data_IF_540887798603
#
_entry.id   IF_540887798603
#
_cell.length_a   1.000
_cell.length_b   1.000
_cell.length_c   1.000
_cell.angle_alpha   90.00
_cell.angle_beta   90.00
_cell.angle_gamma   90.00
#
_symmetry.space_group_name_H-M   'P 1'
#
loop_
_entity.id
_entity.type
_entity.pdbx_description
1 polymer ?
#
# COMPACT_ATOMS: atom_id res chain seq x y z
N UNK A 1 8.82 6.07 10.86
CA UNK A 1 8.83 6.20 12.30
C UNK A 1 9.52 7.56 12.28
N UNK A 2 10.76 7.52 12.49
CA UNK A 2 11.68 8.47 12.68
C UNK A 2 11.48 9.65 12.06
N UNK A 3 11.15 9.94 11.13
CA UNK A 3 11.08 11.26 10.36
C UNK A 3 9.54 12.15 11.05
N UNK A 4 8.78 11.46 11.44
CA UNK A 4 7.64 12.04 12.07
C UNK A 4 7.88 12.45 13.42
N UNK A 5 9.22 12.09 13.79
CA UNK A 5 9.77 12.44 15.56
C UNK A 5 10.37 13.83 15.12
N UNK A 6 11.11 13.72 13.82
CA UNK A 6 12.71 14.80 13.91
C UNK A 6 11.38 16.25 12.70
N UNK A 7 10.30 16.28 12.51
CA UNK A 7 9.40 16.96 11.32
C UNK A 7 9.46 18.15 11.97
N UNK A 8 9.95 19.05 11.99
CA UNK A 8 9.84 20.92 12.32
C UNK A 8 8.57 21.21 12.51
N UNK A 9 7.68 20.81 11.58
CA UNK A 9 6.52 21.08 12.17
C UNK A 9 5.51 19.86 12.41
N UNK A 10 5.67 20.04 13.53
CA UNK A 10 4.43 19.25 14.45
C UNK A 10 3.00 18.82 14.01
N UNK A 11 2.78 17.65 13.73
CA UNK A 11 1.15 16.87 13.26
C UNK A 11 0.61 17.81 14.27
N UNK A 12 -0.72 17.74 13.93
CA UNK A 12 -2.02 18.06 15.23
C UNK A 12 -2.50 17.00 15.39
N UNK A 13 -2.72 15.72 14.38
CA UNK A 13 -3.34 14.47 14.81
C UNK A 13 -2.41 13.74 15.92
N UNK A 14 -3.14 13.33 17.12
CA UNK A 14 -2.48 13.06 18.10
C UNK A 14 -1.88 11.68 17.85
N UNK A 15 -3.48 10.90 17.10
CA UNK A 15 -3.39 9.28 16.77
C UNK A 15 -3.29 9.04 15.46
N UNK A 16 -2.09 8.66 15.30
CA UNK A 16 -1.86 7.73 13.48
C UNK A 16 -2.67 7.21 13.14
N UNK A 17 -3.59 7.38 11.95
CA UNK A 17 -4.20 6.21 11.25
C UNK A 17 -3.30 5.30 10.53
N UNK A 18 -3.34 3.61 11.03
CA UNK A 18 -2.77 3.21 9.82
C UNK A 18 -3.69 1.94 9.30
N UNK A 19 -3.09 2.15 7.78
CA UNK A 19 -4.54 1.39 6.68
C UNK A 19 -4.22 -0.02 6.90
N UNK A 20 -5.06 -0.75 6.72
CA UNK A 20 -5.10 -2.29 6.39
C UNK A 20 -6.07 -3.14 6.33
N UNK A 21 -5.73 -4.10 5.43
CA UNK A 21 -7.33 -5.39 5.11
C UNK A 21 -7.88 -5.45 6.82
N UNK A 22 -8.67 -6.12 6.55
CA UNK A 22 -9.39 -7.15 7.58
C UNK A 22 -9.28 -8.32 7.40
N UNK A 23 -8.68 -8.88 6.24
CA UNK A 23 -8.57 -10.41 5.52
C UNK A 23 -7.71 -11.03 6.61
N UNK A 24 -6.58 -10.15 7.98
CA UNK A 24 -6.26 -10.73 8.81
C UNK A 24 -6.54 -10.16 10.09
N UNK A 25 -7.26 -10.63 10.63
CA UNK A 25 -8.57 -10.13 11.59
C UNK A 25 -6.93 -9.46 13.02
N UNK A 26 -6.16 -10.71 13.00
CA UNK A 26 -5.12 -10.06 14.29
C UNK A 26 -4.42 -9.83 14.17
N UNK A 27 -3.66 -9.75 12.51
CA UNK A 27 -2.47 -8.50 12.47
C UNK A 27 -3.65 -7.43 12.57
N UNK A 28 -4.71 -7.11 11.56
CA UNK A 28 -5.61 -5.63 11.46
C UNK A 28 -5.51 -4.90 13.35
N UNK A 29 -5.64 -6.25 13.82
CA UNK A 29 -6.16 -5.53 15.35
C UNK A 29 -4.62 -5.52 16.03
N UNK A 30 -4.07 -5.75 15.59
CA UNK A 30 -2.68 -4.99 15.91
C UNK A 30 -1.89 -3.79 15.95
N UNK A 31 -2.88 -3.23 14.51
CA UNK A 31 -2.68 -1.90 14.24
C UNK A 31 -2.93 -0.82 15.47
N UNK A 32 -3.98 -1.04 15.67
CA UNK A 32 -4.46 -0.37 17.06
C UNK A 32 -3.58 -0.34 18.58
N UNK A 33 -3.44 1.17 19.13
CA UNK A 33 -3.00 1.16 20.51
C UNK A 33 -3.24 2.46 20.91
N UNK A 34 -4.22 2.44 22.19
CA UNK A 34 -4.41 3.52 23.19
C UNK A 34 -3.46 4.51 22.98
N UNK A 35 -4.14 5.51 22.41
CA UNK A 35 -3.97 6.77 22.61
C UNK A 35 -2.72 7.11 21.46
N UNK A 36 -2.45 6.26 20.54
CA UNK A 36 -0.91 6.09 19.37
C UNK A 36 -1.48 6.36 18.21
N UNK A 37 -1.84 5.15 18.40
CA UNK A 37 -2.83 4.57 16.73
C UNK A 37 -3.78 3.90 16.37
N UNK A 38 -4.76 4.00 15.23
CA UNK A 38 -5.92 3.72 14.83
C UNK A 38 -5.82 2.83 13.71
N UNK A 39 -6.28 1.42 13.63
CA UNK A 39 -5.92 0.41 13.08
C UNK A 39 -7.47 1.45 11.80
N UNK A 40 -7.14 1.73 10.57
CA UNK A 40 -8.33 1.79 9.61
C UNK A 40 -8.54 0.57 8.48
N UNK A 41 -9.81 0.46 8.33
CA UNK A 41 -9.77 -0.47 7.35
C UNK A 41 -10.11 0.23 5.81
N UNK A 42 -9.09 -0.49 4.93
CA UNK A 42 -9.33 0.24 3.76
C UNK A 42 -10.27 -0.93 3.05
N UNK A 43 -11.29 -0.52 2.09
CA UNK A 43 -12.06 -1.51 1.25
C UNK A 43 -11.20 -0.73 -0.59
N UNK A 44 -10.98 -2.74 -0.93
CA UNK A 44 -9.86 -3.09 -1.79
C UNK A 44 -11.29 -2.53 -3.25
N UNK A 45 -12.75 -2.37 -3.01
CA UNK A 45 -12.86 -2.02 -4.23
C UNK A 45 -13.28 -0.26 -4.65
N UNK A 46 -12.73 0.36 -3.26
CA UNK A 46 -12.76 2.00 -3.33
C UNK A 46 -11.79 2.54 -3.62
N UNK A 47 -11.76 4.14 -3.91
CA UNK A 47 -10.42 4.54 -3.99
C UNK A 47 -10.27 5.01 -2.26
N UNK A 48 -9.35 5.46 -1.43
CA UNK A 48 -9.21 5.67 -0.45
C UNK A 48 -8.39 7.29 -0.48
N UNK A 49 -8.70 8.19 0.26
CA UNK A 49 -7.74 9.33 0.23
C UNK A 49 -7.24 9.98 1.48
N UNK A 50 -6.06 9.78 1.45
CA UNK A 50 -4.68 9.99 2.69
C UNK A 50 -4.43 11.02 2.47
N UNK A 51 -4.42 12.52 3.03
CA UNK A 51 -4.21 13.44 2.28
C UNK A 51 -4.30 14.43 0.98
N UNK A 52 -3.13 14.43 0.79
CA UNK A 52 -3.04 14.79 -0.97
C UNK A 52 -3.21 13.54 -2.13
N UNK A 53 -3.44 12.03 -1.43
CA UNK A 53 -3.03 11.20 -2.05
C UNK A 53 -4.57 10.75 -2.22
N UNK A 54 -4.87 9.86 -3.82
CA UNK A 54 -5.92 9.20 -4.20
C UNK A 54 -5.09 8.20 -4.29
N UNK A 55 -5.66 6.77 -3.36
CA UNK A 55 -5.13 5.35 -3.44
C UNK A 55 -6.19 4.85 -4.28
N UNK A 56 -6.08 3.97 -5.06
CA UNK A 56 -6.39 2.73 -5.33
C UNK A 56 -5.44 1.11 -4.68
N UNK A 57 -6.60 0.25 -5.09
CA UNK A 57 -5.65 -1.54 -5.21
C UNK A 57 -6.27 -1.97 -5.57
N UNK A 58 -5.03 -2.99 -5.90
CA UNK A 58 -4.91 -4.41 -6.37
C UNK A 58 -4.46 -5.44 -5.59
N UNK A 59 -5.83 -6.55 -5.36
CA UNK A 59 -5.37 -7.71 -4.72
C UNK A 59 -4.72 -8.02 -5.78
N UNK A 60 -3.33 -8.83 -4.85
CA UNK A 60 -2.29 -9.34 -5.58
C UNK A 60 -2.16 -11.02 -5.35
N UNK A 61 -1.67 -11.87 -6.24
CA UNK A 61 -1.41 -13.46 -5.91
C UNK A 61 -0.07 -13.33 -5.60
N UNK A 62 -0.23 -13.53 -4.06
CA UNK A 62 0.58 -14.21 -3.11
C UNK A 62 -0.21 -14.84 -1.64
N UNK A 63 0.90 -16.16 -1.48
CA UNK A 63 0.22 -16.84 -0.19
C UNK A 63 -0.71 -16.32 1.22
N UNK A 64 -0.44 -15.14 1.20
CA UNK A 64 -1.17 -14.15 2.08
C UNK A 64 -2.01 -13.18 1.45
N UNK A 65 -2.82 -12.72 1.99
CA UNK A 65 -3.66 -11.32 1.62
C UNK A 65 -2.91 -10.34 1.03
N UNK A 66 -2.27 -9.39 0.14
CA UNK A 66 -1.63 -8.44 -0.09
C UNK A 66 -2.30 -7.58 -1.31
N UNK A 67 -1.87 -6.09 -1.64
CA UNK A 67 -2.17 -5.48 -2.08
C UNK A 67 -1.36 -4.56 -2.76
N UNK A 68 -1.79 -4.25 -3.78
CA UNK A 68 -0.30 -3.74 -4.69
C UNK A 68 -1.57 -2.14 -4.41
N UNK A 69 -0.69 -0.97 -4.63
CA UNK A 69 -1.14 0.26 -4.45
C UNK A 69 -0.81 1.24 -5.77
N UNK A 70 -1.63 2.10 -5.99
CA UNK A 70 -1.39 3.04 -6.75
C UNK A 70 -1.78 4.30 -6.29
N UNK A 71 -0.83 5.34 -6.32
CA UNK A 71 -0.93 6.40 -5.37
C UNK A 71 -0.78 7.65 -6.27
N UNK A 72 -1.94 8.17 -6.55
CA UNK A 72 -1.80 9.36 -6.93
C UNK A 72 -1.75 10.67 -6.43
N UNK A 73 -1.03 11.47 -6.40
CA UNK A 73 -0.95 12.88 -5.74
C UNK A 73 -1.71 13.89 -6.68
N UNK A 74 -3.29 14.53 -5.88
CA UNK A 74 -4.14 15.06 -6.54
C UNK A 74 -3.86 16.13 -7.55
N UNK A 75 -2.61 17.12 -6.62
CA UNK A 75 -1.98 18.34 -7.20
C UNK A 75 -1.39 18.74 -8.70
N UNK A 76 -0.10 17.61 -8.52
CA UNK A 76 0.28 17.23 -10.09
C UNK A 76 -0.25 16.34 -10.83
N UNK A 77 -0.90 15.43 -10.42
CA UNK A 77 -1.41 14.31 -11.20
C UNK A 77 -0.70 12.55 -11.21
N UNK A 78 0.60 13.29 -10.90
CA UNK A 78 1.72 12.34 -10.03
C UNK A 78 1.43 11.20 -9.72
N UNK A 79 1.64 9.60 -10.57
CA UNK A 79 1.47 8.14 -10.10
C UNK A 79 2.58 7.46 -9.83
N UNK A 80 2.68 6.78 -8.49
CA UNK A 80 3.73 5.94 -7.99
C UNK A 80 2.54 4.43 -7.82
N UNK A 81 3.14 3.48 -8.30
CA UNK A 81 2.57 2.64 -8.13
C UNK A 81 3.41 1.62 -6.90
N UNK A 82 3.38 0.59 -6.47
CA UNK A 82 3.82 -0.05 -5.81
C UNK A 82 3.63 -1.33 -5.68
N UNK A 83 3.77 -2.28 -5.87
CA UNK A 83 3.28 -4.07 -6.33
C UNK A 83 3.29 -4.21 -4.83
N UNK A 84 3.37 -4.26 -3.80
CA UNK A 84 3.88 -4.87 -2.84
C UNK A 84 4.25 -6.61 -3.54
N UNK A 85 3.96 -7.48 -2.24
CA UNK A 85 4.77 -9.12 -3.29
C UNK A 85 3.66 -9.79 -3.60
N UNK A 86 3.95 -9.88 -4.70
CA UNK A 86 2.87 -10.82 -5.91
C UNK A 86 3.92 -11.35 -6.91
N UNK A 87 3.58 -12.57 -7.74
CA UNK A 87 4.08 -12.89 -8.97
C UNK A 87 3.19 -12.05 -9.53
N UNK A 88 3.68 -12.76 -10.95
CA UNK A 88 2.91 -11.80 -12.51
C UNK A 88 1.90 -12.06 -12.73
N UNK A 89 0.79 -11.51 -12.99
CA UNK A 89 -0.53 -11.70 -13.40
C UNK A 89 -0.81 -10.60 -14.50
N UNK A 90 -1.41 -10.71 -15.53
CA UNK A 90 -1.74 -9.56 -16.27
C UNK A 90 -2.67 -8.62 -16.25
N UNK A 91 -3.67 -8.85 -15.16
CA UNK A 91 -4.61 -7.31 -15.00
C UNK A 91 -3.27 -6.67 -13.84
N UNK A 92 -2.07 -7.11 -13.34
CA UNK A 92 -1.10 -6.32 -13.15
C UNK A 92 -0.67 -5.13 -14.41
N UNK A 93 -0.28 -5.55 -15.42
CA UNK A 93 -0.14 -4.45 -16.19
C UNK A 93 -0.88 -3.50 -16.49
N UNK A 94 -2.43 -3.93 -16.76
CA UNK A 94 -3.41 -3.09 -16.60
C UNK A 94 -3.61 -1.95 -15.49
N UNK A 95 -2.86 -2.30 -14.28
CA UNK A 95 -3.18 -1.30 -13.09
C UNK A 95 -1.82 -0.56 -12.56
N UNK A 96 -0.36 -0.88 -13.27
CA UNK A 96 0.84 -0.41 -13.42
C UNK A 96 0.68 0.73 -14.58
N UNK A 97 -0.11 0.54 -15.46
CA UNK A 97 -0.07 1.54 -16.75
C UNK A 97 -0.26 2.96 -16.76
N UNK A 98 0.38 3.45 -17.01
CA UNK A 98 0.96 5.05 -16.97
C UNK A 98 1.46 5.75 -15.89
N UNK A 99 2.05 4.84 -14.79
CA UNK A 99 2.73 4.89 -13.59
C UNK A 99 3.76 6.18 -13.87
N UNK A 100 4.29 7.25 -13.28
CA UNK A 100 5.23 7.93 -13.66
C UNK A 100 6.91 6.82 -12.57
N UNK A 101 6.40 6.20 -11.58
CA UNK A 101 7.01 5.39 -10.90
C UNK A 101 6.51 4.08 -10.52
N UNK A 102 7.78 3.04 -11.20
CA UNK A 102 6.70 1.99 -11.00
C UNK A 102 7.85 1.24 -9.97
N UNK A 103 7.36 0.88 -8.45
CA UNK A 103 8.17 0.31 -7.15
C UNK A 103 7.73 -1.32 -7.26
N UNK A 104 8.54 -2.12 -7.55
CA UNK A 104 8.05 -3.52 -7.94
C UNK A 104 9.29 -4.59 -7.09
N UNK A 105 8.42 -5.30 -6.66
CA UNK A 105 9.21 -6.63 -6.08
C UNK A 105 10.18 -7.00 -7.14
N UNK A 106 11.05 -7.48 -6.98
CA UNK A 106 12.14 -8.36 -7.81
C UNK A 106 12.75 -9.53 -7.05
N UNK A 107 12.33 -9.93 -6.14
CA UNK A 107 12.70 -11.39 -5.42
C UNK A 107 13.61 -12.62 -6.25
N UNK A 108 13.04 -13.10 -7.64
CA UNK A 108 13.92 -14.03 -8.17
C UNK A 108 14.36 -13.00 -9.50
N UNK A 109 15.63 -13.71 -9.60
CA UNK A 109 16.43 -13.52 -11.15
C UNK A 109 15.79 -14.65 -12.24
N UNK A 110 16.11 -13.93 -13.53
CA UNK A 110 15.13 -14.14 -14.59
C UNK A 110 14.76 -15.89 -15.17
N UNK A 111 15.84 -16.74 -14.52
CA UNK A 111 16.23 -17.75 -14.87
C UNK A 111 15.65 -19.04 -13.77
N UNK A 112 15.00 -17.99 -12.86
CA UNK A 112 13.88 -18.66 -11.86
C UNK A 112 12.92 -19.57 -12.86
N UNK A 113 12.59 -21.13 -12.08
CA UNK A 113 11.19 -21.55 -12.53
C UNK A 113 10.20 -21.67 -11.11
N UNK A 114 9.53 -22.31 -11.69
CA UNK A 114 8.53 -22.91 -10.84
C UNK A 114 7.60 -21.85 -10.11
N UNK A 115 7.45 -22.16 -8.97
CA UNK A 115 6.53 -21.32 -7.74
C UNK A 115 7.78 -19.75 -7.45
N UNK A 116 6.97 -18.84 -7.48
CA UNK A 116 7.29 -17.49 -7.93
C UNK A 116 6.57 -16.55 -6.86
N UNK A 117 5.58 -16.95 -6.12
CA UNK A 117 4.55 -15.89 -5.34
C UNK A 117 5.34 -15.88 -3.68
#
# INVERSE_FOLDING_TARGET
>A
QYYWQLHEKRYTEPVLPIYGHRLDKANFAGLDWPNSTKAVAYDPEKSLSVGPFEISLLKTQHPVPAFALRIKERDTGKILVFTADTKYFPELTDFVKGADLLMTDTNFFADKTGQKW
#
